data_IF_377727955626
#
_entry.id   IF_377727955626
#
_cell.length_a   1.000
_cell.length_b   1.000
_cell.length_c   1.000
_cell.angle_alpha   90.00
_cell.angle_beta   90.00
_cell.angle_gamma   90.00
#
_symmetry.space_group_name_H-M   'P 1'
#
loop_
_entity.id
_entity.type
_entity.pdbx_description
1 polymer ?
#
# COMPACT_ATOMS: atom_id res chain seq x y z
N UNK A 1 -14.66 8.15 22.66
CA UNK A 1 -13.71 7.75 21.22
C UNK A 1 -12.63 7.41 21.07
N UNK A 2 -12.19 6.19 21.66
CA UNK A 2 -10.80 5.84 21.58
C UNK A 2 -9.87 6.65 20.45
N UNK A 3 -8.92 6.99 20.24
CA UNK A 3 -8.16 7.13 19.15
C UNK A 3 -7.77 6.17 18.96
N UNK A 4 -7.40 5.03 18.78
CA UNK A 4 -6.64 4.22 18.22
C UNK A 4 -5.65 4.69 17.51
N UNK A 5 -3.91 5.27 18.31
CA UNK A 5 -3.09 5.36 17.90
C UNK A 5 -2.67 4.19 17.26
N UNK A 6 -3.31 4.07 15.98
CA UNK A 6 -2.39 3.24 15.47
C UNK A 6 -0.86 3.35 15.07
N UNK A 7 -0.04 2.80 16.37
CA UNK A 7 1.38 3.28 15.78
C UNK A 7 1.94 2.27 14.67
N UNK A 8 2.39 3.29 13.61
CA UNK A 8 2.69 2.71 12.47
C UNK A 8 3.62 1.67 12.48
N UNK A 9 4.06 1.15 13.27
CA UNK A 9 5.21 -0.06 13.62
C UNK A 9 3.71 -0.80 13.62
N UNK A 10 2.98 -1.08 13.81
CA UNK A 10 1.90 -1.65 14.07
C UNK A 10 1.19 -1.94 12.56
N UNK A 11 1.24 -1.03 12.00
CA UNK A 11 0.67 -0.67 10.46
C UNK A 11 1.38 -1.31 9.91
N UNK A 12 2.53 -1.32 9.89
CA UNK A 12 3.62 -1.71 8.77
C UNK A 12 4.01 -3.37 8.94
N UNK A 13 3.68 -3.46 10.83
CA UNK A 13 3.33 -4.80 11.16
C UNK A 13 2.54 -5.77 10.27
N UNK A 14 1.29 -5.17 10.49
CA UNK A 14 -0.05 -6.16 9.52
C UNK A 14 0.79 -6.15 8.34
N UNK A 15 0.49 -5.17 7.60
CA UNK A 15 0.94 -5.03 6.12
C UNK A 15 2.14 -6.15 5.55
N UNK A 16 3.24 -6.48 6.22
CA UNK A 16 4.50 -7.22 6.27
C UNK A 16 3.44 -8.35 6.37
N UNK A 17 2.67 -8.45 7.35
CA UNK A 17 1.73 -9.86 7.54
C UNK A 17 1.17 -10.54 6.18
N UNK A 18 0.60 -9.63 6.01
CA UNK A 18 -0.76 -9.87 4.91
C UNK A 18 0.12 -9.97 3.40
N UNK A 19 1.19 -8.83 3.49
CA UNK A 19 1.82 -9.58 2.33
C UNK A 19 2.78 -10.86 2.42
N UNK A 20 3.32 -11.15 3.51
CA UNK A 20 4.08 -12.64 3.55
C UNK A 20 2.87 -13.69 3.31
N UNK A 21 1.92 -14.16 3.79
CA UNK A 21 0.84 -14.48 3.66
C UNK A 21 0.44 -14.68 2.33
N UNK A 22 0.53 -13.58 1.48
CA UNK A 22 0.38 -13.97 -0.30
C UNK A 22 1.77 -14.42 -0.72
N UNK A 23 2.65 -15.08 0.04
CA UNK A 23 4.19 -15.74 -0.35
C UNK A 23 4.95 -14.81 -0.70
N UNK A 24 5.14 -13.58 -0.32
CA UNK A 24 5.77 -12.02 -0.90
C UNK A 24 6.89 -12.47 0.63
N UNK A 25 8.26 -12.71 -0.33
CA UNK A 25 9.08 -12.95 0.89
C UNK A 25 9.45 -11.84 0.89
N UNK A 26 10.04 -11.73 2.57
CA UNK A 26 10.25 -10.50 3.30
C UNK A 26 11.47 -9.18 2.48
N UNK A 27 12.44 -9.66 1.51
CA UNK A 27 12.80 -8.71 0.92
C UNK A 27 12.65 -8.47 -0.29
N UNK A 28 11.30 -9.13 -0.74
CA UNK A 28 10.45 -7.92 -1.78
C UNK A 28 9.35 -6.78 -1.30
N UNK A 29 9.30 -6.92 0.14
CA UNK A 29 8.04 -6.65 0.78
C UNK A 29 8.94 -5.52 0.81
N UNK A 30 9.62 -4.71 1.34
CA UNK A 30 10.09 -3.44 1.23
C UNK A 30 10.44 -3.11 -0.16
N UNK A 31 10.75 -3.59 -1.33
CA UNK A 31 10.69 -3.05 -2.41
C UNK A 31 9.30 -2.87 -3.05
N UNK A 32 8.13 -3.46 -2.57
CA UNK A 32 6.81 -3.81 -3.60
C UNK A 32 6.34 -1.83 -2.46
N UNK A 33 6.41 -1.95 -1.95
CA UNK A 33 6.25 -0.60 -0.48
C UNK A 33 7.00 0.66 -1.38
N UNK A 34 8.44 0.72 -1.54
CA UNK A 34 9.08 1.36 -2.28
C UNK A 34 8.43 2.08 -3.74
N UNK A 35 7.82 0.70 -4.35
CA UNK A 35 7.31 0.87 -5.99
C UNK A 35 5.94 1.51 -5.82
N UNK A 36 5.61 1.00 -4.95
CA UNK A 36 4.03 1.90 -4.85
C UNK A 36 4.01 2.74 -4.26
N UNK A 37 4.86 2.90 -3.51
CA UNK A 37 5.53 4.91 -3.17
C UNK A 37 5.77 5.61 -3.96
N UNK A 38 6.52 5.32 -5.05
CA UNK A 38 6.66 5.89 -6.24
C UNK A 38 5.97 6.00 -7.06
N UNK A 39 4.73 5.27 -7.56
CA UNK A 39 3.37 5.60 -8.51
C UNK A 39 2.88 6.37 -7.64
N UNK A 40 2.33 6.46 -6.11
CA UNK A 40 1.80 7.51 -5.71
C UNK A 40 2.22 8.63 -5.46
N UNK A 41 3.87 8.83 -5.78
CA UNK A 41 4.45 9.90 -5.23
C UNK A 41 4.25 11.17 -6.14
N UNK A 42 3.89 10.54 -7.59
CA UNK A 42 3.87 11.79 -8.65
C UNK A 42 2.32 12.13 -8.18
N UNK A 43 1.49 11.79 -7.50
CA UNK A 43 0.04 12.22 -7.54
C UNK A 43 -0.71 11.83 -8.19
N UNK A 44 -1.93 12.18 -7.97
CA UNK A 44 -3.17 11.66 -8.73
C UNK A 44 -4.05 10.94 -7.93
N UNK A 45 -5.60 9.90 -9.03
CA UNK A 45 -6.21 9.36 -7.76
C UNK A 45 -5.80 8.33 -8.19
N UNK A 46 -6.05 7.02 -7.70
CA UNK A 46 -5.32 5.74 -7.47
C UNK A 46 -6.87 5.09 -6.56
N UNK A 47 -6.39 4.04 -7.86
CA UNK A 47 -7.45 2.62 -7.19
C UNK A 47 -6.36 1.68 -7.42
N UNK A 48 -7.12 0.49 -6.40
CA UNK A 48 -6.20 -0.49 -6.53
C UNK A 48 -5.91 -1.73 -7.53
N UNK A 49 -6.85 -1.16 -8.21
CA UNK A 49 -6.97 -1.94 -9.71
C UNK A 49 -5.70 -1.01 -10.65
N UNK A 50 -5.78 0.56 -10.80
CA UNK A 50 -4.59 1.08 -11.29
C UNK A 50 -3.60 0.74 -10.60
N UNK A 51 -3.54 0.57 -9.31
CA UNK A 51 -2.11 0.17 -8.40
C UNK A 51 -1.42 -1.09 -8.70
N UNK A 52 -2.28 -2.13 -9.23
CA UNK A 52 -1.57 -3.25 -9.24
C UNK A 52 -1.66 -3.32 -10.87
N UNK A 53 -2.01 -2.70 -11.80
CA UNK A 53 -1.82 -2.37 -13.08
C UNK A 53 -0.39 -2.10 -13.30
N UNK A 54 -0.04 -0.69 -12.82
CA UNK A 54 0.75 -0.50 -12.86
C UNK A 54 2.29 -1.37 -11.95
N UNK A 55 1.69 -2.22 -11.26
CA UNK A 55 2.63 -3.00 -10.55
C UNK A 55 2.99 -3.77 -11.27
N UNK A 56 1.92 -4.60 -11.91
CA UNK A 56 1.79 -5.32 -13.31
C UNK A 56 2.71 -5.29 -14.37
N UNK A 57 3.01 -4.11 -14.61
CA UNK A 57 3.96 -3.43 -15.59
C UNK A 57 5.80 -3.54 -15.27
N UNK A 58 5.41 -3.49 -14.02
CA UNK A 58 7.05 -3.26 -13.49
C UNK A 58 7.54 -4.70 -13.23
N UNK A 59 7.17 -5.68 -13.48
CA UNK A 59 7.28 -7.26 -13.23
C UNK A 59 6.82 -7.68 -12.03
N UNK A 60 5.59 -6.83 -11.15
CA UNK A 60 5.06 -7.32 -10.12
C UNK A 60 4.37 -8.62 -10.51
N UNK A 61 3.86 -9.52 -9.54
CA UNK A 61 2.38 -10.29 -10.02
C UNK A 61 0.99 -9.79 -9.84
N UNK A 62 0.28 -10.28 -10.72
CA UNK A 62 -1.11 -9.49 -10.40
C UNK A 62 -1.62 -9.95 -9.36
N UNK A 63 -3.00 -8.74 -8.46
CA UNK A 63 -3.98 -8.72 -7.71
C UNK A 63 -3.03 -8.61 -6.60
N UNK A 64 -1.64 -8.11 -6.62
CA UNK A 64 -0.85 -8.60 -5.29
C UNK A 64 -1.27 -7.75 -3.97
N UNK A 65 -1.58 -6.42 -4.25
CA UNK A 65 -2.01 -5.73 -3.61
C UNK A 65 -3.81 -5.57 -3.40
N UNK A 66 -4.36 -6.37 -1.76
CA UNK A 66 -5.77 -5.86 -2.09
C UNK A 66 -6.35 -4.41 -1.23
N UNK A 67 -7.28 -4.31 -1.54
CA UNK A 67 -8.17 -3.29 -0.64
C UNK A 67 -7.31 -2.62 0.61
N UNK A 68 -7.41 -3.96 1.56
CA UNK A 68 -7.10 -3.92 3.08
C UNK A 68 -5.30 -3.68 2.61
N UNK A 69 -4.34 -4.21 2.43
CA UNK A 69 -3.22 -3.56 1.78
C UNK A 69 -2.82 -2.38 1.11
N UNK A 70 -4.09 -1.51 0.30
CA UNK A 70 -3.61 -0.72 -0.12
C UNK A 70 -4.03 0.64 0.80
N UNK A 71 -5.02 0.17 2.00
CA UNK A 71 -5.26 1.17 2.65
C UNK A 71 -4.64 1.33 3.79
N UNK A 72 -3.42 0.29 4.36
CA UNK A 72 -2.49 0.26 5.30
C UNK A 72 -1.53 1.32 4.98
N UNK A 73 -1.48 0.75 3.43
CA UNK A 73 -0.16 1.97 2.66
C UNK A 73 -0.42 3.28 2.42
N UNK A 74 -1.94 3.80 2.47
CA UNK A 74 -2.00 4.82 2.26
C UNK A 74 -2.37 5.37 3.66
N UNK A 75 -2.80 5.05 4.72
CA UNK A 75 -2.39 5.48 6.03
C UNK A 75 -1.10 5.82 6.26
N UNK A 76 0.30 4.65 5.98
CA UNK A 76 1.65 4.92 6.43
C UNK A 76 2.01 6.42 6.01
N UNK A 77 1.48 6.94 4.62
CA UNK A 77 2.55 7.65 3.26
C UNK A 77 1.24 8.94 3.74
N UNK A 78 0.09 8.92 4.54
CA UNK A 78 -0.24 9.95 5.06
C UNK A 78 -0.10 9.98 6.16
N UNK A 79 0.76 9.76 7.54
CA UNK A 79 0.94 9.74 8.75
C UNK A 79 2.15 9.91 8.92
N UNK A 80 3.56 9.44 7.77
CA UNK A 80 4.75 9.08 8.14
C UNK A 80 5.00 10.62 7.43
N UNK A 81 4.32 10.73 5.72
CA UNK A 81 5.19 11.14 4.94
C UNK A 81 4.78 12.94 5.01
N UNK A 82 2.95 12.82 5.23
CA UNK A 82 2.45 13.72 5.09
C UNK A 82 1.87 14.24 3.88
N UNK A 83 1.74 12.82 2.68
CA UNK A 83 1.22 13.08 1.45
C UNK A 83 -0.19 12.63 1.86
N UNK A 84 -0.92 12.98 0.97
CA UNK A 84 -2.48 13.22 0.66
C UNK A 84 -2.82 12.80 -0.54
N UNK A 85 -3.63 11.11 -0.05
CA UNK A 85 -3.76 11.02 -1.55
C UNK A 85 -5.28 10.84 -1.57
N UNK A 86 -5.76 10.98 -2.91
CA UNK A 86 -7.02 11.04 -3.44
C UNK A 86 -8.04 10.16 -3.64
N UNK A 87 -8.80 9.16 -3.05
CA UNK A 87 -9.12 7.83 -2.93
C UNK A 87 -10.74 8.32 -3.95
N UNK A 88 -10.58 7.53 -4.96
CA UNK A 88 -12.13 7.65 -5.69
C UNK A 88 -12.95 5.59 -5.38
N UNK A 89 -13.99 5.46 -4.86
CA UNK A 89 -14.10 4.73 -5.21
C UNK A 89 -15.46 4.67 -5.86
N UNK A 90 -14.87 3.17 -7.10
CA UNK A 90 -15.89 2.85 -8.01
C UNK A 90 -16.67 1.70 -7.42
N UNK A 91 -17.90 2.75 -7.46
CA UNK A 91 -19.26 1.43 -7.23
C UNK A 91 -19.78 0.79 -8.78
#
# INVERSE_FOLDING_TARGET
>A
MQKEIYDTANVCTCLFWRLSSKGIPPKKIQHLIYDVFNLLREGGSFTVATVNYELEQIGWETSLIDDYCFELIIYILEKEFGYKVTKRVLH
#
